data_IF_480212835636
#
_entry.id   IF_480212835636
#
_cell.length_a   1.000
_cell.length_b   1.000
_cell.length_c   1.000
_cell.angle_alpha   90.00
_cell.angle_beta   90.00
_cell.angle_gamma   90.00
#
_symmetry.space_group_name_H-M   'P 1'
#
loop_
_entity.id
_entity.type
_entity.pdbx_description
1 polymer ?
#
# COMPACT_ATOMS: atom_id res chain seq x y z
N UNK A 1 5.27 7.03 15.26
CA UNK A 1 4.90 5.83 14.34
C UNK A 1 4.87 6.45 12.92
N UNK A 2 5.85 5.60 11.85
CA UNK A 2 5.87 5.94 10.51
C UNK A 2 5.29 5.64 9.72
N UNK A 3 4.79 5.65 8.26
CA UNK A 3 3.72 4.07 8.16
C UNK A 3 4.25 3.23 7.81
N UNK A 4 5.72 2.73 7.36
CA UNK A 4 5.93 1.14 7.62
C UNK A 4 5.72 0.42 8.49
N UNK A 5 6.06 1.18 10.33
CA UNK A 5 5.69 0.55 11.43
C UNK A 5 4.02 0.54 11.52
N UNK A 6 3.08 1.12 10.92
CA UNK A 6 1.65 1.44 10.49
C UNK A 6 1.10 -0.39 9.66
N UNK A 7 1.62 0.17 8.51
CA UNK A 7 1.59 -1.07 7.42
C UNK A 7 2.19 -2.24 7.91
N UNK A 8 3.32 -2.74 9.35
CA UNK A 8 4.28 -3.71 9.16
C UNK A 8 2.99 -4.27 10.40
N UNK A 9 2.35 -3.47 11.55
CA UNK A 9 1.40 -3.62 12.54
C UNK A 9 0.21 -4.20 11.68
N UNK A 10 -0.65 -3.79 10.79
CA UNK A 10 -1.25 -4.35 9.87
C UNK A 10 -0.64 -5.82 9.53
N UNK A 11 0.18 -6.25 9.15
CA UNK A 11 0.39 -7.50 8.61
C UNK A 11 1.17 -7.25 6.93
N UNK A 12 1.49 -5.91 6.78
CA UNK A 12 2.04 -5.44 5.41
C UNK A 12 3.37 -5.98 5.53
N UNK A 13 4.17 -6.49 4.41
CA UNK A 13 5.53 -6.35 4.17
C UNK A 13 5.87 -5.32 2.98
N UNK A 14 6.77 -4.43 3.25
CA UNK A 14 7.33 -3.19 2.33
C UNK A 14 8.10 -3.95 1.11
N UNK A 15 8.25 -3.09 0.14
CA UNK A 15 9.46 -3.57 -0.68
C UNK A 15 9.00 -2.25 -1.85
N UNK A 16 10.20 -1.72 -2.80
CA UNK A 16 10.13 -0.94 -3.55
C UNK A 16 10.84 -1.77 -4.97
N UNK A 17 10.15 -1.24 -6.09
CA UNK A 17 10.38 -1.25 -7.37
C UNK A 17 10.12 -0.20 -8.16
N UNK A 18 10.97 0.04 -8.88
CA UNK A 18 11.30 1.44 -9.74
C UNK A 18 10.60 2.67 -9.47
N UNK A 19 9.52 3.55 -9.45
CA UNK A 19 9.25 4.43 -9.33
C UNK A 19 7.76 4.15 -8.19
N UNK A 20 8.31 3.15 -7.19
CA UNK A 20 7.00 2.51 -6.73
C UNK A 20 7.06 1.91 -5.28
N UNK A 21 6.63 2.39 -4.60
CA UNK A 21 6.77 1.75 -3.11
C UNK A 21 5.23 0.78 -2.95
N UNK A 22 5.59 -0.62 -2.33
CA UNK A 22 4.27 -1.14 -2.20
C UNK A 22 4.47 -1.86 -1.37
N UNK A 23 3.12 -2.10 -0.53
CA UNK A 23 2.49 -2.41 0.98
C UNK A 23 1.71 -3.79 0.64
N UNK A 24 2.45 -5.01 0.67
CA UNK A 24 1.76 -6.57 0.37
C UNK A 24 1.46 -7.57 2.05
N UNK A 25 -0.04 -7.55 1.36
CA UNK A 25 -0.23 -8.85 2.95
C UNK A 25 -1.04 -10.16 2.05
N UNK A 26 -1.03 -11.21 2.81
CA UNK A 26 -1.81 -12.62 2.00
C UNK A 26 -0.73 -13.47 1.65
N UNK A 27 -0.91 -14.68 1.02
CA UNK A 27 -0.15 -15.37 0.23
C UNK A 27 -0.89 -15.80 -1.04
N UNK A 28 -2.00 -16.24 -1.10
CA UNK A 28 -2.66 -16.89 -2.20
C UNK A 28 -3.09 -15.43 -3.10
N UNK A 29 -3.96 -14.72 -2.65
CA UNK A 29 -4.91 -13.26 -2.66
C UNK A 29 -4.04 -11.97 -1.78
N UNK A 30 -2.85 -11.92 -2.53
CA UNK A 30 -2.52 -10.60 -2.30
C UNK A 30 -3.01 -9.25 -1.93
N UNK A 31 -3.22 -8.74 -0.77
CA UNK A 31 -3.75 -6.96 -1.00
C UNK A 31 -2.88 -6.41 -0.82
N UNK A 32 -2.68 -5.44 -2.17
CA UNK A 32 -1.34 -4.49 -2.51
C UNK A 32 -1.94 -3.31 -2.07
N UNK A 33 -1.12 -1.84 -1.58
CA UNK A 33 -1.08 -1.05 -1.55
C UNK A 33 -0.02 -0.35 -2.26
N UNK A 34 -0.20 0.14 -3.84
CA UNK A 34 1.10 0.63 -4.14
C UNK A 34 0.65 2.14 -4.30
N UNK A 35 1.97 2.70 -4.49
CA UNK A 35 2.38 3.84 -4.18
C UNK A 35 3.34 4.30 -5.42
N UNK A 36 2.31 4.96 -6.96
CA UNK A 36 2.86 5.63 -7.59
C UNK A 36 3.86 7.17 -7.70
N UNK A 37 5.18 7.37 -7.65
CA UNK A 37 5.91 8.03 -6.69
C UNK A 37 5.52 9.13 -8.16
N UNK A 38 5.85 8.31 -9.52
CA UNK A 38 5.95 9.61 -10.21
C UNK A 38 4.21 10.50 -10.68
N UNK A 39 3.60 9.98 -10.25
CA UNK A 39 1.72 10.54 -10.67
C UNK A 39 1.58 10.77 -9.49
N UNK A 40 1.82 10.10 -7.90
CA UNK A 40 1.32 11.09 -6.88
C UNK A 40 0.03 10.25 -6.65
N UNK A 41 0.16 8.99 -7.12
CA UNK A 41 -1.17 8.37 -7.07
C UNK A 41 -0.93 6.82 -6.22
N UNK A 42 -2.01 6.72 -4.87
CA UNK A 42 -2.03 5.44 -4.46
C UNK A 42 -3.27 4.41 -5.25
N UNK A 43 -2.78 2.95 -5.20
CA UNK A 43 -3.92 2.27 -5.59
C UNK A 43 -3.67 0.91 -4.45
N UNK A 44 -5.23 0.43 -4.39
CA UNK A 44 -5.38 -0.79 -3.10
C UNK A 44 -6.26 -1.59 -4.38
N UNK A 45 -5.56 -2.60 -4.15
CA UNK A 45 -6.11 -3.98 -4.99
C UNK A 45 -5.80 -5.24 -4.80
N UNK A 46 -6.51 -5.86 -5.20
CA UNK A 46 -6.14 -7.65 -4.78
C UNK A 46 -5.13 -7.80 -5.71
N UNK A 47 -4.36 -8.71 -5.76
CA UNK A 47 -3.85 -9.74 -7.00
C UNK A 47 -3.63 -10.76 -6.67
N UNK A 48 -4.53 -11.83 -7.64
CA UNK A 48 -4.35 -13.16 -7.67
C UNK A 48 -3.50 -13.56 -9.36
N UNK A 49 -3.17 -14.42 -9.09
CA UNK A 49 -2.15 -15.12 -10.26
C UNK A 49 -3.02 -14.78 -12.28
N UNK A 50 -4.62 -14.34 -12.03
CA UNK A 50 -5.20 -14.68 -13.06
C UNK A 50 -5.57 -13.04 -12.94
N UNK A 51 -5.95 -12.21 -12.36
CA UNK A 51 -6.27 -10.42 -12.77
C UNK A 51 -6.17 -10.21 -11.32
N UNK A 52 -5.81 -8.63 -11.13
CA UNK A 52 -6.12 -7.50 -10.22
C UNK A 52 -7.52 -7.06 -10.00
N UNK A 53 -7.75 -6.83 -8.39
CA UNK A 53 -8.97 -6.49 -8.12
C UNK A 53 -9.09 -5.42 -7.36
N UNK A 54 -9.57 -3.98 -7.60
CA UNK A 54 -9.71 -3.11 -6.92
C UNK A 54 -10.58 -3.53 -5.41
N UNK A 55 -9.32 -3.48 -4.52
CA UNK A 55 -10.37 -3.38 -2.96
C UNK A 55 -10.45 -1.85 -2.23
N UNK A 56 -11.14 -2.45 -1.09
CA UNK A 56 -11.40 -1.22 -0.20
C UNK A 56 -10.86 -0.90 0.91
N UNK A 57 -10.25 -0.03 1.48
CA UNK A 57 -9.50 0.41 2.60
C UNK A 57 -10.27 -0.10 3.94
N UNK A 58 -9.50 -0.52 5.02
CA UNK A 58 -9.94 -0.98 6.00
C UNK A 58 -9.40 1.28 6.85
N UNK A 59 -10.42 1.21 7.64
CA UNK A 59 -9.87 2.88 8.45
C UNK A 59 -8.54 3.16 9.01
N UNK A 60 -8.33 1.83 9.07
CA UNK A 60 -6.72 1.63 9.96
C UNK A 60 -5.96 1.89 9.14
N UNK A 61 -5.71 0.91 7.79
CA UNK A 61 -5.38 0.85 6.41
C UNK A 61 -5.77 2.29 5.74
N UNK A 62 -6.43 3.63 6.13
CA UNK A 62 -6.52 4.28 4.99
C UNK A 62 -5.26 5.42 6.49
N UNK A 63 -5.56 5.48 7.71
CA UNK A 63 -4.61 5.95 8.63
C UNK A 63 -2.98 6.07 8.37
N UNK A 64 -2.68 4.29 7.61
CA UNK A 64 -1.48 4.32 7.17
C UNK A 64 -1.02 4.74 5.69
N UNK A 65 -2.19 4.76 4.96
CA UNK A 65 -2.10 5.59 3.55
C UNK A 65 -1.63 6.84 3.68
N UNK A 66 -2.63 7.90 4.82
CA UNK A 66 -2.28 9.14 4.85
C UNK A 66 -1.00 9.50 5.65
N UNK A 67 -0.66 8.57 6.44
CA UNK A 67 0.99 8.60 6.80
C UNK A 67 1.93 8.91 5.72
N UNK A 68 1.81 7.92 4.55
CA UNK A 68 2.28 7.33 4.11
C UNK A 68 2.78 8.64 3.01
N UNK A 69 1.71 8.98 2.91
CA UNK A 69 1.40 10.76 2.21
C UNK A 69 2.03 11.46 2.39
N UNK A 70 1.72 11.54 3.70
CA UNK A 70 2.87 12.79 4.62
C UNK A 70 4.14 12.78 4.40
N UNK A 71 4.51 11.36 4.64
CA UNK A 71 5.90 11.38 4.45
C UNK A 71 6.66 11.55 3.07
N UNK A 72 6.01 11.56 2.28
CA UNK A 72 6.26 11.67 0.55
C UNK A 72 5.92 12.89 0.07
N UNK A 73 5.29 14.00 1.20
CA UNK A 73 4.96 15.16 0.92
C UNK A 73 3.93 15.50 -0.20
N UNK A 74 2.84 14.40 -0.31
CA UNK A 74 1.82 14.58 -1.05
C UNK A 74 0.49 15.58 -0.80
N UNK A 75 0.96 15.66 1.32
CA UNK A 75 -0.22 15.99 1.85
C UNK A 75 0.45 17.28 3.00
#
# INVERSE_FOLDING_TARGET
>A
MNAKEMFEKLGYKKYASGDCIFYEKGSIMRHIIQFDLKNKIFYSYTSCGMANQIKSLTANELKAVQQQMNELGWS
#
